data_IF_937669529475
#
_entry.id   IF_937669529475
#
_cell.length_a   1.000
_cell.length_b   1.000
_cell.length_c   1.000
_cell.angle_alpha   90.00
_cell.angle_beta   90.00
_cell.angle_gamma   90.00
#
_symmetry.space_group_name_H-M   'P 1'
#
loop_
_entity.id
_entity.type
_entity.pdbx_description
1 polymer ?
#
# COMPACT_ATOMS: atom_id res chain seq x y z
N UNK A 1 16.30 19.85 7.88
CA UNK A 1 15.03 20.06 7.86
C UNK A 1 15.63 20.97 6.59
N UNK A 2 14.62 20.79 5.18
CA UNK A 2 14.79 21.83 4.33
C UNK A 2 13.78 22.86 4.36
N UNK A 3 13.74 23.48 3.93
CA UNK A 3 12.59 24.76 3.37
C UNK A 3 12.25 25.12 1.89
N UNK A 4 10.94 24.04 1.53
CA UNK A 4 10.92 24.07 0.06
C UNK A 4 9.86 24.92 0.32
N UNK A 5 10.15 26.10 -0.91
CA UNK A 5 8.96 27.43 -1.29
C UNK A 5 8.44 26.37 -2.24
N UNK A 6 6.94 26.31 -2.23
CA UNK A 6 5.78 26.15 -3.27
C UNK A 6 5.31 27.72 -3.33
N UNK A 7 5.55 28.16 -4.34
CA UNK A 7 5.27 30.13 -4.44
C UNK A 7 4.14 30.27 -4.97
N UNK A 8 3.06 29.47 -4.79
CA UNK A 8 1.73 29.92 -5.22
C UNK A 8 0.62 30.05 -4.07
N UNK A 9 1.08 29.80 -3.12
CA UNK A 9 0.55 30.06 -1.70
C UNK A 9 1.40 30.66 -0.35
N UNK A 10 0.94 31.45 -0.10
CA UNK A 10 1.59 32.09 1.42
C UNK A 10 2.05 30.60 2.21
N UNK A 11 1.84 29.67 1.89
CA UNK A 11 2.12 28.22 2.65
C UNK A 11 3.31 27.77 3.05
N UNK A 12 3.96 28.12 4.15
CA UNK A 12 5.60 27.34 4.71
C UNK A 12 4.98 25.86 4.84
N UNK A 13 5.51 24.85 3.88
CA UNK A 13 5.67 23.73 3.71
C UNK A 13 7.26 23.00 4.36
N UNK A 14 7.38 22.58 5.49
CA UNK A 14 8.52 21.89 6.47
C UNK A 14 8.69 20.81 5.88
N UNK A 15 10.15 19.94 5.49
CA UNK A 15 10.13 18.75 4.60
C UNK A 15 11.26 18.30 5.86
N UNK A 16 10.61 17.10 6.57
CA UNK A 16 11.01 16.47 7.43
C UNK A 16 11.92 15.02 7.26
N UNK A 17 12.69 14.48 7.73
CA UNK A 17 13.79 13.34 7.63
C UNK A 17 14.95 13.15 8.52
N UNK A 18 14.50 13.87 9.44
CA UNK A 18 15.52 13.22 10.65
C UNK A 18 14.52 12.41 11.34
N UNK A 19 15.31 11.62 12.05
CA UNK A 19 14.52 10.43 12.55
C UNK A 19 13.96 10.90 14.66
N UNK A 20 14.75 11.86 14.86
CA UNK A 20 14.03 12.43 15.88
C UNK A 20 13.26 13.57 15.78
N UNK A 21 13.12 13.85 14.57
CA UNK A 21 11.84 14.58 14.15
C UNK A 21 10.26 14.67 14.43
N UNK A 22 11.12 13.04 12.76
CA UNK A 22 9.94 12.18 12.87
C UNK A 22 9.28 11.40 14.07
N UNK A 23 10.00 10.98 15.37
CA UNK A 23 9.53 10.01 16.32
C UNK A 23 8.42 11.27 17.14
N UNK A 24 8.97 12.76 17.07
CA UNK A 24 8.11 13.73 17.89
C UNK A 24 6.59 13.82 16.93
N UNK A 25 7.15 13.67 16.13
CA UNK A 25 5.91 14.47 14.91
C UNK A 25 4.69 12.93 14.93
N UNK A 26 5.13 11.99 14.75
CA UNK A 26 4.68 10.53 14.10
C UNK A 26 3.96 10.18 15.32
N UNK A 27 4.21 10.80 17.07
CA UNK A 27 4.18 10.24 18.36
C UNK A 27 2.59 11.11 18.28
N UNK A 28 2.59 12.54 17.76
CA UNK A 28 1.07 13.36 18.01
C UNK A 28 0.23 12.87 17.20
N UNK A 29 -1.02 13.08 17.57
CA UNK A 29 -2.30 13.09 16.27
C UNK A 29 -2.70 13.88 15.40
N UNK A 30 -1.28 14.92 15.12
CA UNK A 30 -1.98 15.99 14.30
C UNK A 30 -2.88 15.26 13.00
N UNK A 31 -3.46 16.32 12.20
CA UNK A 31 -4.57 16.22 11.82
C UNK A 31 -3.70 16.24 10.20
N UNK A 32 -4.12 15.48 8.90
CA UNK A 32 -4.00 15.39 7.98
C UNK A 32 -3.82 16.58 7.29
N UNK A 33 -3.34 17.13 5.92
CA UNK A 33 -3.66 18.24 5.33
C UNK A 33 -4.75 18.22 4.83
N UNK A 34 -5.07 19.33 5.32
CA UNK A 34 -7.17 19.34 4.46
C UNK A 34 -7.07 19.33 2.82
N UNK A 35 -6.17 19.86 2.02
CA UNK A 35 -5.98 20.45 0.78
C UNK A 35 -5.21 18.96 0.01
N UNK A 36 -4.89 17.94 0.37
CA UNK A 36 -4.40 16.61 0.13
C UNK A 36 -5.70 15.82 0.71
N UNK A 37 -6.07 15.80 1.23
CA UNK A 37 -7.87 15.09 1.54
C UNK A 37 -8.57 15.80 0.80
N UNK A 38 -9.11 16.84 0.18
CA UNK A 38 -10.28 17.22 -0.78
C UNK A 38 -9.67 16.52 -2.03
N UNK A 39 -8.77 16.59 -2.81
CA UNK A 39 -8.52 15.89 -4.43
C UNK A 39 -9.01 14.42 -4.20
N UNK A 40 -8.80 13.56 -2.93
CA UNK A 40 -8.90 12.33 -2.79
C UNK A 40 -10.42 12.01 -2.68
N UNK A 41 -11.32 12.60 -1.30
CA UNK A 41 -12.45 13.14 -1.26
C UNK A 41 -13.31 12.58 -2.30
N UNK A 42 -13.27 12.47 -3.16
CA UNK A 42 -14.19 12.28 -4.47
C UNK A 42 -14.23 10.80 -4.81
N UNK A 43 -13.23 10.50 -4.45
CA UNK A 43 -12.83 9.18 -4.85
C UNK A 43 -13.30 8.35 -3.43
N UNK A 44 -12.11 8.11 -2.51
CA UNK A 44 -12.15 6.74 -1.53
C UNK A 44 -12.86 7.77 -0.33
N UNK A 45 -14.11 8.81 -0.61
CA UNK A 45 -14.56 9.07 0.55
C UNK A 45 -14.18 9.77 2.14
N UNK A 46 -14.23 10.07 2.85
CA UNK A 46 -14.05 10.07 4.47
C UNK A 46 -13.73 8.98 5.10
N UNK A 47 -13.20 7.38 4.73
CA UNK A 47 -12.63 6.41 5.29
C UNK A 47 -11.50 7.26 6.20
N UNK A 48 -11.50 6.06 6.89
CA UNK A 48 -10.05 5.91 8.00
C UNK A 48 -8.72 6.81 7.31
N UNK A 49 -8.80 6.32 5.64
CA UNK A 49 -7.53 7.63 5.85
C UNK A 49 -7.35 8.73 5.72
N UNK A 50 -8.76 9.54 5.46
CA UNK A 50 -8.67 10.75 5.41
C UNK A 50 -9.52 11.07 6.68
N UNK A 51 -10.03 10.51 7.69
CA UNK A 51 -10.97 11.03 8.89
C UNK A 51 -9.86 11.94 9.81
N UNK A 52 -10.25 12.98 10.41
CA UNK A 52 -9.75 13.10 11.57
C UNK A 52 -10.14 12.96 12.84
N UNK A 53 -9.40 13.55 14.15
CA UNK A 53 -10.03 13.76 14.89
C UNK A 53 -10.14 12.60 16.17
N UNK A 54 -11.99 12.54 16.56
CA UNK A 54 -12.74 11.63 17.48
C UNK A 54 -13.02 10.82 16.35
N UNK A 55 -13.71 11.24 14.88
CA UNK A 55 -14.32 10.15 13.98
C UNK A 55 -13.64 9.06 13.77
N UNK A 56 -11.72 9.20 13.55
CA UNK A 56 -10.88 8.83 12.96
C UNK A 56 -10.76 7.59 14.10
N UNK A 57 -10.65 8.34 15.20
CA UNK A 57 -10.58 7.65 16.57
C UNK A 57 -11.26 5.97 16.41
N UNK A 58 -12.54 6.40 16.34
CA UNK A 58 -13.51 5.28 16.31
C UNK A 58 -13.39 4.26 15.45
N UNK A 59 -13.30 4.62 14.28
CA UNK A 59 -13.44 4.16 12.89
C UNK A 59 -11.91 3.25 12.81
N UNK A 60 -10.87 3.72 13.93
CA UNK A 60 -9.42 2.70 13.82
C UNK A 60 -9.70 1.64 14.64
N UNK A 61 -10.45 2.43 15.57
CA UNK A 61 -10.57 1.35 16.95
C UNK A 61 -11.43 -0.25 16.51
N UNK A 62 -12.77 0.23 15.94
CA UNK A 62 -13.63 -1.00 15.01
C UNK A 62 -12.66 -1.79 14.01
N UNK A 63 -12.01 -1.11 13.36
CA UNK A 63 -11.38 -1.67 12.08
C UNK A 63 -10.06 -2.67 12.42
N UNK A 64 -9.50 -2.26 14.10
CA UNK A 64 -8.09 -2.53 14.02
C UNK A 64 -8.49 -4.18 14.16
N UNK A 65 -9.88 -5.48 14.59
CA UNK A 65 -9.46 -6.73 15.11
C UNK A 65 -9.57 -7.00 13.48
N UNK A 66 -10.08 -6.40 12.54
CA UNK A 66 -9.75 -7.29 10.91
C UNK A 66 -8.46 -7.24 10.96
N UNK A 67 -7.31 -7.15 11.48
CA UNK A 67 -5.87 -6.94 11.06
C UNK A 67 -5.14 -7.79 12.41
N UNK A 68 -5.94 -8.37 13.20
CA UNK A 68 -5.35 -9.72 14.56
C UNK A 68 -5.18 -10.86 13.60
N UNK A 69 -3.89 -11.25 13.96
CA UNK A 69 -3.33 -12.59 13.34
C UNK A 69 -3.87 -13.85 13.45
N UNK A 70 -5.15 -13.69 13.79
CA UNK A 70 -6.09 -14.89 13.57
C UNK A 70 -6.86 -14.55 12.75
N UNK A 71 -6.74 -13.78 12.17
CA UNK A 71 -7.97 -13.35 10.74
C UNK A 71 -6.63 -13.41 9.98
N UNK A 72 -5.84 -12.36 9.87
CA UNK A 72 -4.66 -13.03 8.69
C UNK A 72 -3.97 -14.26 8.18
N UNK A 73 -4.14 -15.59 9.40
CA UNK A 73 -3.26 -16.46 9.56
C UNK A 73 -3.81 -17.46 8.25
N UNK A 74 -5.34 -17.69 7.75
CA UNK A 74 -5.73 -18.19 7.18
C UNK A 74 -5.67 -17.61 5.60
N UNK A 75 -5.51 -16.15 5.61
CA UNK A 75 -5.17 -15.18 3.96
C UNK A 75 -3.98 -15.85 3.12
N UNK A 76 -2.78 -16.38 4.09
CA UNK A 76 -1.79 -16.65 3.84
C UNK A 76 -1.99 -17.78 2.17
N UNK A 77 -2.54 -18.71 2.74
CA UNK A 77 -3.23 -19.49 1.01
C UNK A 77 -3.92 -19.00 0.64
N UNK A 78 -4.67 -18.20 0.34
CA UNK A 78 -5.52 -17.13 -0.48
C UNK A 78 -4.30 -16.25 -0.94
N UNK A 79 -3.81 -15.47 -0.36
CA UNK A 79 -2.68 -14.81 -1.32
C UNK A 79 -1.48 -15.96 -2.34
N UNK A 80 -1.16 -17.07 -1.66
CA UNK A 80 -0.73 -18.00 -2.12
C UNK A 80 -0.93 -18.58 -3.57
N UNK A 81 -2.74 -18.55 -3.60
CA UNK A 81 -3.02 -19.02 -5.06
C UNK A 81 -3.31 -17.82 -5.52
N UNK A 82 -3.72 -16.33 -5.28
CA UNK A 82 -3.60 -15.52 -6.25
C UNK A 82 -2.14 -15.28 -7.06
N UNK A 83 -1.03 -15.37 -6.13
CA UNK A 83 0.10 -15.72 -6.67
C UNK A 83 0.41 -16.51 -7.72
N UNK A 84 -0.26 -17.60 -7.25
CA UNK A 84 0.16 -18.66 -8.52
C UNK A 84 -0.33 -18.58 -9.79
N UNK A 85 -1.81 -18.46 -9.33
CA UNK A 85 -2.07 -17.28 -10.85
C UNK A 85 -1.56 -16.25 -11.80
N UNK A 86 -1.02 -15.61 -10.67
CA UNK A 86 -0.04 -14.90 -11.44
C UNK A 86 0.78 -15.47 -12.31
N UNK A 87 2.14 -16.47 -12.05
CA UNK A 87 2.89 -16.70 -12.02
C UNK A 87 2.56 -17.77 -13.14
N UNK A 88 1.19 -18.36 -12.99
CA UNK A 88 0.99 -19.32 -14.04
C UNK A 88 0.91 -18.35 -15.55
N UNK A 89 0.28 -17.27 -15.24
CA UNK A 89 0.08 -16.43 -16.96
C UNK A 89 1.46 -15.84 -16.89
N UNK A 90 2.45 -15.79 -15.99
CA UNK A 90 4.11 -15.40 -16.30
C UNK A 90 4.46 -16.14 -17.42
N UNK A 91 3.86 -17.91 -16.75
CA UNK A 91 4.92 -18.52 -17.65
C UNK A 91 4.40 -19.27 -19.25
N UNK A 92 3.12 -18.49 -19.41
CA UNK A 92 3.06 -18.68 -20.14
C UNK A 92 3.40 -17.53 -21.27
N UNK A 93 3.37 -16.56 -20.76
CA UNK A 93 3.92 -15.11 -21.53
C UNK A 93 5.35 -15.06 -21.81
N UNK A 94 6.03 -15.99 -21.14
CA UNK A 94 7.64 -15.94 -20.71
C UNK A 94 8.07 -16.66 -22.55
N UNK A 95 7.06 -17.75 -22.71
CA UNK A 95 7.31 -18.73 -23.58
C UNK A 95 7.79 -17.52 -25.09
N UNK A 96 6.94 -16.96 -25.14
CA UNK A 96 6.67 -16.02 -26.17
C UNK A 96 7.52 -14.96 -26.30
N UNK A 97 8.11 -14.05 -25.29
CA UNK A 97 8.83 -12.99 -24.80
C UNK A 97 9.21 -12.97 -23.23
N UNK A 98 10.12 -13.64 -23.23
CA UNK A 98 11.26 -13.65 -21.82
C UNK A 98 10.80 -11.81 -20.71
N UNK A 99 10.81 -11.15 -21.85
CA UNK A 99 10.87 -9.57 -21.23
C UNK A 99 9.45 -9.31 -21.05
N UNK A 100 9.22 -9.46 -19.19
CA UNK A 100 7.60 -8.82 -19.32
C UNK A 100 7.41 -7.45 -18.25
N UNK A 101 6.69 -6.39 -18.29
CA UNK A 101 6.04 -5.57 -17.64
C UNK A 101 5.14 -6.02 -16.50
N UNK A 102 5.84 -5.98 -15.25
CA UNK A 102 5.39 -7.03 -14.20
C UNK A 102 4.23 -6.15 -13.17
N UNK A 103 4.42 -4.75 -13.55
CA UNK A 103 3.82 -3.88 -12.31
C UNK A 103 1.56 -4.28 -12.62
N UNK A 104 1.32 -3.99 -13.59
CA UNK A 104 0.48 -4.26 -14.05
C UNK A 104 -0.44 -5.76 -13.43
N UNK A 105 0.28 -6.87 -13.82
CA UNK A 105 0.05 -8.11 -13.64
C UNK A 105 0.16 -8.31 -11.78
N UNK A 106 1.05 -7.69 -10.98
CA UNK A 106 1.35 -7.37 -9.72
C UNK A 106 0.28 -6.73 -9.28
N UNK A 107 -0.63 -5.57 -9.66
CA UNK A 107 -1.97 -5.41 -9.10
C UNK A 107 -3.02 -5.95 -9.91
N UNK A 108 -3.03 -6.66 -10.89
CA UNK A 108 -4.30 -7.59 -10.84
C UNK A 108 -4.12 -8.44 -9.64
N UNK A 109 -3.51 -9.26 -9.28
CA UNK A 109 -2.73 -10.25 -8.55
C UNK A 109 -3.19 -9.60 -7.06
N UNK A 110 -2.45 -8.52 -6.68
CA UNK A 110 -2.87 -7.83 -5.51
C UNK A 110 -4.17 -7.00 -4.91
N UNK A 111 -4.89 -6.99 -6.19
CA UNK A 111 -6.46 -6.56 -6.17
C UNK A 111 -7.14 -8.02 -5.83
N UNK A 112 -7.02 -9.03 -6.51
CA UNK A 112 -7.59 -10.19 -6.46
C UNK A 112 -7.61 -10.89 -4.92
N UNK A 113 -6.15 -11.09 -4.34
CA UNK A 113 -5.65 -11.26 -2.90
C UNK A 113 -6.52 -10.74 -1.84
N UNK A 114 -6.46 -9.15 -2.09
CA UNK A 114 -7.58 -8.14 -1.28
C UNK A 114 -9.03 -8.39 -1.78
N UNK A 115 -9.61 -8.65 -2.42
CA UNK A 115 -10.74 -9.05 -3.01
C UNK A 115 -11.33 -10.63 -1.97
N UNK A 116 -10.56 -11.41 -2.19
CA UNK A 116 -10.90 -12.65 -1.24
C UNK A 116 -10.64 -12.38 -0.25
N UNK A 117 -9.54 -11.42 0.48
CA UNK A 117 -9.28 -11.53 2.05
C UNK A 117 -10.39 -10.65 3.07
N UNK A 118 -10.44 -9.35 2.37
CA UNK A 118 -11.51 -8.40 3.20
C UNK A 118 -12.73 -8.46 2.55
N UNK A 119 -13.04 -8.89 1.44
CA UNK A 119 -14.38 -8.65 0.79
C UNK A 119 -15.23 -9.88 0.57
N UNK A 120 -14.58 -10.97 0.84
CA UNK A 120 -15.51 -12.20 0.47
C UNK A 120 -15.35 -12.80 -0.55
N UNK A 121 -14.94 -12.30 -2.08
CA UNK A 121 -14.87 -12.43 -3.11
C UNK A 121 -14.66 -13.41 -3.44
N UNK A 122 -15.62 -14.44 -4.17
CA UNK A 122 -14.85 -15.76 -4.68
C UNK A 122 -14.65 -15.68 -6.27
N UNK A 123 -13.61 -16.46 -6.65
CA UNK A 123 -13.54 -16.56 -8.29
C UNK A 123 -12.21 -15.85 -8.35
N UNK A 124 -11.52 -16.15 -9.51
CA UNK A 124 -10.68 -15.20 -10.08
C UNK A 124 -10.63 -13.93 -10.35
N UNK A 125 -10.27 -12.31 -10.34
CA UNK A 125 -10.23 -11.53 -10.28
C UNK A 125 -8.92 -11.17 -11.64
N UNK A 126 -8.33 -11.64 -11.50
CA UNK A 126 -7.13 -11.63 -12.54
C UNK A 126 -7.64 -11.76 -13.96
N UNK A 127 -8.49 -12.53 -14.26
CA UNK A 127 -9.22 -12.96 -15.80
C UNK A 127 -10.25 -12.32 -16.09
N UNK A 128 -10.79 -11.03 -15.21
CA UNK A 128 -11.59 -10.34 -15.71
C UNK A 128 -11.50 -9.17 -15.59
N UNK A 129 -12.26 -8.54 -16.82
CA UNK A 129 -12.23 -7.04 -17.80
C UNK A 129 -12.69 -6.05 -16.79
N UNK A 130 -13.79 -6.61 -16.08
CA UNK A 130 -14.26 -5.51 -15.02
C UNK A 130 -13.02 -4.94 -14.49
N UNK A 131 -12.62 -5.84 -13.74
CA UNK A 131 -10.95 -5.68 -12.53
C UNK A 131 -9.81 -4.80 -13.53
N UNK A 132 -9.13 -5.03 -14.77
CA UNK A 132 -8.84 -4.37 -15.82
C UNK A 132 -9.10 -2.56 -15.56
N UNK A 133 -10.79 -2.60 -16.00
CA UNK A 133 -11.36 -1.61 -15.70
C UNK A 133 -11.17 -0.06 -14.34
N UNK A 134 -11.46 -1.14 -13.55
CA UNK A 134 -11.13 -0.94 -12.12
C UNK A 134 -9.50 -0.18 -12.15
N UNK A 135 -8.83 -1.33 -12.31
CA UNK A 135 -7.37 -0.81 -12.58
C UNK A 135 -6.99 -0.01 -13.18
N UNK A 136 -7.63 0.64 -14.12
CA UNK A 136 -7.11 1.62 -15.01
C UNK A 136 -7.92 3.15 -14.63
N UNK A 137 -9.15 2.79 -14.07
CA UNK A 137 -9.85 4.34 -13.80
C UNK A 137 -9.28 4.46 -12.36
N UNK A 138 -8.31 3.47 -11.41
CA UNK A 138 -7.35 4.24 -10.42
C UNK A 138 -5.87 4.49 -11.33
N UNK A 139 -5.36 4.02 -11.65
CA UNK A 139 -4.57 4.90 -13.16
C UNK A 139 -4.63 5.52 -13.35
N UNK A 140 -5.59 6.25 -13.97
CA UNK A 140 -6.03 7.71 -13.97
C UNK A 140 -6.34 8.65 -12.68
N UNK A 141 -6.99 8.13 -11.60
CA UNK A 141 -7.25 8.91 -10.52
C UNK A 141 -5.78 9.31 -9.82
N UNK A 142 -5.04 8.71 -10.09
CA UNK A 142 -4.05 8.59 -9.34
C UNK A 142 -3.03 9.41 -10.15
N UNK A 143 -3.33 9.49 -11.32
CA UNK A 143 -2.52 9.96 -12.21
C UNK A 143 -2.79 12.13 -12.74
N UNK A 144 -4.52 11.84 -12.67
CA UNK A 144 -5.29 13.25 -12.69
C UNK A 144 -5.15 14.00 -11.22
N UNK A 145 -4.79 13.14 -9.82
CA UNK A 145 -5.02 13.65 -8.79
C UNK A 145 -3.55 14.31 -8.60
N UNK A 146 -2.81 13.87 -9.09
CA UNK A 146 -0.76 14.02 -8.86
C UNK A 146 -0.74 16.06 -9.44
N UNK A 147 -1.49 15.78 -11.31
CA UNK A 147 -1.47 16.67 -12.14
C UNK A 147 -2.52 17.93 -11.43
N UNK A 148 -3.46 17.47 -10.60
CA UNK A 148 -4.35 18.31 -10.26
C UNK A 148 -3.76 19.09 -9.00
N UNK A 149 -3.06 18.36 -8.45
CA UNK A 149 -1.90 19.04 -6.89
C UNK A 149 -1.35 20.01 -7.70
N UNK A 150 -0.66 20.04 -8.80
CA UNK A 150 0.49 20.71 -8.94
C UNK A 150 0.45 21.60 -9.85
N UNK A 151 -1.17 22.14 -10.37
CA UNK A 151 -1.37 23.02 -11.42
C UNK A 151 -2.06 23.94 -10.17
N UNK A 152 -2.16 25.25 -10.44
CA UNK A 152 -2.44 26.57 -9.70
C UNK A 152 -3.98 26.48 -10.48
N UNK A 153 -4.48 26.41 -11.66
CA UNK A 153 -5.73 26.30 -12.24
C UNK A 153 -6.45 25.15 -11.72
N UNK A 154 -6.09 24.38 -11.41
CA UNK A 154 -7.01 23.09 -11.08
C UNK A 154 -7.28 22.62 -9.69
N UNK A 155 -6.93 23.83 -8.91
CA UNK A 155 -7.14 24.05 -7.56
C UNK A 155 -8.36 24.39 -7.46
N UNK A 156 -9.16 25.26 -8.43
CA UNK A 156 -9.96 25.40 -8.37
C UNK A 156 -11.14 24.29 -8.70
N UNK A 157 -12.23 24.07 -7.90
CA UNK A 157 -13.16 22.60 -8.78
C UNK A 157 -13.91 23.04 -9.62
N UNK A 158 -14.47 24.49 -10.33
CA UNK A 158 -15.29 24.73 -10.78
C UNK A 158 -14.46 24.61 -12.06
N UNK A 159 -13.14 25.20 -12.35
CA UNK A 159 -12.31 25.55 -13.08
C UNK A 159 -11.99 24.55 -13.06
N UNK A 160 -11.28 23.14 -12.93
CA UNK A 160 -11.20 21.71 -12.96
C UNK A 160 -12.25 20.78 -13.74
N UNK A 161 -13.74 21.34 -13.02
CA UNK A 161 -14.37 20.61 -13.82
C UNK A 161 -15.27 20.77 -14.95
N UNK A 162 -14.66 22.01 -15.28
CA UNK A 162 -14.95 22.15 -16.87
C UNK A 162 -14.20 21.47 -17.82
N UNK A 163 -12.49 20.99 -17.47
CA UNK A 163 -11.67 20.64 -17.96
C UNK A 163 -11.99 19.12 -18.33
N UNK A 164 -11.48 18.66 -20.03
CA UNK A 164 -11.10 17.29 -19.85
C UNK A 164 -10.75 16.36 -18.76
N UNK A 165 -9.64 16.77 -18.13
CA UNK A 165 -9.05 15.92 -17.00
C UNK A 165 -9.72 15.77 -15.51
N UNK A 166 -10.75 17.07 -15.52
CA UNK A 166 -11.72 16.69 -14.96
C UNK A 166 -13.42 15.98 -15.07
N UNK A 167 -13.59 16.05 -16.34
CA UNK A 167 -14.76 15.27 -17.09
C UNK A 167 -14.59 13.52 -16.72
N UNK A 168 -12.81 13.41 -16.82
CA UNK A 168 -12.25 12.06 -16.78
C UNK A 168 -12.20 11.22 -15.42
N UNK A 169 -11.68 12.25 -14.61
CA UNK A 169 -11.35 12.38 -12.77
C UNK A 169 -12.93 11.83 -12.74
N UNK A 170 -14.23 12.46 -13.19
CA UNK A 170 -15.61 12.18 -12.41
C UNK A 170 -15.23 10.64 -12.75
N UNK A 171 -15.48 10.61 -14.57
CA UNK A 171 -16.10 9.31 -14.81
C UNK A 171 -15.08 8.14 -14.20
N UNK A 172 -14.22 8.47 -13.97
CA UNK A 172 -13.13 7.40 -13.16
C UNK A 172 -13.42 7.21 -12.05
N UNK A 173 -13.97 8.41 -10.95
CA UNK A 173 -14.87 8.05 -9.54
C UNK A 173 -16.06 7.40 -10.10
N UNK A 174 -16.75 7.55 -11.02
CA UNK A 174 -17.90 6.80 -10.94
C UNK A 174 -18.01 5.44 -10.81
N UNK A 175 -16.51 5.08 -12.13
CA UNK A 175 -16.15 3.44 -12.38
C UNK A 175 -16.02 2.66 -11.01
N UNK A 176 -14.97 3.53 -10.31
CA UNK A 176 -14.71 2.83 -9.28
C UNK A 176 -16.23 3.03 -8.51
N UNK A 177 -16.61 3.86 -7.87
CA UNK A 177 -17.90 3.30 -7.08
C UNK A 177 -18.80 2.34 -7.50
N UNK A 178 -19.06 2.46 -8.59
CA UNK A 178 -20.00 1.23 -9.40
C UNK A 178 -19.56 -0.27 -8.95
N UNK A 179 -17.88 -0.31 -9.06
CA UNK A 179 -17.27 -1.72 -8.50
C UNK A 179 -17.22 -2.10 -7.10
N UNK A 180 -17.30 -0.84 -6.41
CA UNK A 180 -17.49 -1.10 -4.98
C UNK A 180 -18.79 -1.37 -3.97
N UNK A 181 -19.78 -0.61 -5.03
CA UNK A 181 -21.14 -0.46 -4.48
C UNK A 181 -21.74 -2.08 -5.32
N UNK A 182 -21.38 -2.29 -5.84
CA UNK A 182 -21.47 -3.91 -6.26
C UNK A 182 -21.15 -4.90 -4.93
N UNK A 183 -19.45 -4.74 -4.80
CA UNK A 183 -18.94 -5.64 -4.04
C UNK A 183 -19.46 -5.28 -2.89
N UNK A 184 -20.66 -4.37 -2.26
CA UNK A 184 -21.37 -4.54 -0.98
C UNK A 184 -22.35 -5.12 -1.15
N UNK A 185 -23.11 -5.41 -2.26
CA UNK A 185 -24.60 -5.46 -2.33
C UNK A 185 -24.63 -7.01 -2.29
N UNK A 186 -23.39 -7.50 -3.39
CA UNK A 186 -23.46 -9.09 -3.66
C UNK A 186 -23.17 -9.62 -1.93
N UNK A 187 -22.47 -8.77 -1.06
CA UNK A 187 -21.93 -9.24 0.66
C UNK A 187 -23.35 -9.24 1.46
N UNK A 188 -24.16 -8.19 0.86
CA UNK A 188 -25.28 -7.88 1.65
C UNK A 188 -26.18 -8.99 0.94
N UNK A 189 -26.73 -9.06 -0.09
CA UNK A 189 -27.55 -10.05 -0.53
C UNK A 189 -26.88 -11.28 -0.08
N UNK A 190 -26.37 -12.28 -0.32
CA UNK A 190 -25.58 -13.39 0.19
C UNK A 190 -25.57 -13.67 1.86
N UNK A 191 -25.43 -12.16 2.48
CA UNK A 191 -25.57 -12.64 3.90
C UNK A 191 -27.39 -12.53 4.35
N UNK A 192 -28.06 -12.22 3.25
CA UNK A 192 -29.81 -12.26 3.78
C UNK A 192 -30.17 -13.80 3.21
N UNK A 193 -28.76 -14.58 2.63
CA UNK A 193 -29.66 -15.81 2.22
C UNK A 193 -30.10 -16.76 3.63
N UNK A 194 -30.83 -17.94 3.60
CA UNK A 194 -31.24 -18.17 4.93
C UNK A 194 -30.09 -19.16 5.60
N UNK A 195 -29.98 -18.15 6.94
CA UNK A 195 -29.32 -19.16 8.05
C UNK A 195 -27.96 -18.45 8.25
N UNK A 196 -27.36 -17.89 6.92
CA UNK A 196 -25.95 -17.25 6.96
C UNK A 196 -25.54 -16.13 8.18
N UNK A 197 -26.76 -15.13 7.98
CA UNK A 197 -26.26 -13.99 8.61
C UNK A 197 -26.18 -14.27 10.56
N UNK A 198 -27.01 -15.81 11.14
CA UNK A 198 -26.77 -16.18 12.50
C UNK A 198 -25.36 -16.92 11.94
N UNK A 199 -24.61 -17.55 10.94
CA UNK A 199 -23.66 -18.30 11.15
C UNK A 199 -22.49 -17.38 10.96
N UNK A 200 -22.58 -16.30 10.14
CA UNK A 200 -21.64 -15.28 9.99
C UNK A 200 -21.42 -14.65 11.21
N UNK A 201 -22.35 -14.69 12.03
CA UNK A 201 -22.10 -13.34 13.46
C UNK A 201 -22.05 -14.43 14.57
N UNK A 202 -22.19 -15.80 14.30
CA UNK A 202 -21.29 -16.96 15.26
C UNK A 202 -19.92 -16.96 15.17
N UNK A 203 -19.52 -16.92 13.78
CA UNK A 203 -17.77 -17.13 13.22
C UNK A 203 -17.11 -16.43 14.45
N UNK A 204 -16.09 -16.45 14.95
CA UNK A 204 -15.18 -16.09 16.18
C UNK A 204 -14.41 -14.77 15.40
N UNK A 205 -14.23 -14.76 13.89
CA UNK A 205 -13.02 -14.07 13.13
C UNK A 205 -14.37 -13.47 11.71
N UNK A 206 -15.12 -12.34 11.75
CA UNK A 206 -15.21 -11.54 10.79
C UNK A 206 -14.31 -11.08 9.70
N UNK A 207 -14.74 -11.23 8.58
CA UNK A 207 -13.56 -10.52 7.34
C UNK A 207 -13.93 -8.94 7.38
N UNK A 208 -12.87 -7.70 6.67
CA UNK A 208 -13.16 -6.71 7.00
C UNK A 208 -14.43 -5.91 6.27
N UNK A 209 -15.48 -6.36 5.74
CA UNK A 209 -16.18 -5.90 5.32
C UNK A 209 -17.78 -6.36 5.98
N UNK A 210 -17.78 -7.71 6.71
CA UNK A 210 -18.77 -8.09 7.46
C UNK A 210 -18.84 -6.90 8.82
N UNK A 211 -17.31 -6.76 9.40
CA UNK A 211 -16.93 -5.97 10.62
C UNK A 211 -17.92 -4.93 10.12
N UNK A 212 -17.43 -4.27 9.00
CA UNK A 212 -18.23 -2.83 8.56
C UNK A 212 -19.89 -3.13 8.44
N UNK A 213 -20.31 -4.07 8.09
CA UNK A 213 -21.87 -4.50 8.10
C UNK A 213 -22.50 -4.58 9.66
N UNK A 214 -21.77 -4.80 10.25
CA UNK A 214 -22.10 -5.44 11.51
C UNK A 214 -21.69 -4.29 12.91
N UNK A 215 -20.56 -3.11 12.27
CA UNK A 215 -20.54 -1.96 13.44
C UNK A 215 -21.85 -1.60 13.83
N UNK A 216 -21.52 -1.27 14.93
CA UNK A 216 -22.11 -0.04 15.62
C UNK A 216 -21.06 0.86 16.67
N UNK A 217 -21.91 1.89 15.84
CA UNK A 217 -21.11 2.96 16.69
C UNK A 217 -21.35 3.40 18.07
N UNK A 218 -20.69 3.80 19.09
CA UNK A 218 -20.89 3.98 20.65
C UNK A 218 -22.29 4.78 20.72
N UNK A 219 -22.88 5.49 20.17
CA UNK A 219 -24.42 5.73 20.21
C UNK A 219 -25.14 4.10 19.62
N UNK A 220 -24.77 3.37 19.12
CA UNK A 220 -25.23 2.33 18.98
C UNK A 220 -25.88 2.32 17.61
N UNK A 221 -25.55 3.54 17.03
CA UNK A 221 -26.39 3.59 15.22
C UNK A 221 -24.92 2.79 14.26
N UNK A 222 -25.83 2.59 13.11
CA UNK A 222 -25.01 1.67 12.34
C UNK A 222 -24.12 2.78 11.53
N UNK A 223 -22.82 2.11 10.65
CA UNK A 223 -22.65 2.98 10.28
C UNK A 223 -23.67 3.65 8.57
N UNK A 224 -23.41 4.29 8.32
CA UNK A 224 -24.27 4.83 7.16
C UNK A 224 -23.50 4.18 5.47
N UNK A 225 -24.64 3.89 4.50
CA UNK A 225 -23.69 3.57 3.53
C UNK A 225 -22.62 4.12 2.50
N UNK A 226 -22.98 5.36 2.91
CA UNK A 226 -21.67 6.14 2.49
C UNK A 226 -20.37 5.91 3.40
N UNK A 227 -20.23 5.74 4.86
CA UNK A 227 -19.13 5.36 5.12
C UNK A 227 -18.95 3.98 5.25
N UNK A 228 -19.86 2.71 4.77
CA UNK A 228 -18.74 1.74 4.11
C UNK A 228 -18.25 1.59 3.02
N UNK A 229 -19.02 2.97 2.04
CA UNK A 229 -18.43 2.78 0.63
C UNK A 229 -17.25 3.37 0.68
N UNK A 230 -16.74 4.58 1.81
CA UNK A 230 -15.50 5.32 1.99
C UNK A 230 -14.54 4.50 2.59
N UNK A 231 -14.59 3.39 3.68
CA UNK A 231 -14.31 2.45 4.22
C UNK A 231 -13.85 1.32 3.13
N UNK A 232 -14.72 1.24 2.15
CA UNK A 232 -14.47 -0.10 1.26
C UNK A 232 -13.40 0.56 0.00
N UNK A 233 -13.71 1.37 -0.43
CA UNK A 233 -12.56 2.31 -0.97
C UNK A 233 -11.51 2.99 -1.18
N UNK A 234 -11.45 2.97 0.34
CA UNK A 234 -9.96 3.29 1.10
C UNK A 234 -9.41 1.79 1.20
N UNK A 235 -9.40 0.90 1.70
CA UNK A 235 -9.23 -0.17 1.89
C UNK A 235 -8.88 -1.07 0.53
N UNK A 236 -9.73 -1.08 -0.48
CA UNK A 236 -9.27 -1.97 -1.58
C UNK A 236 -8.17 -1.03 -2.79
N UNK A 237 -8.62 0.43 -2.38
CA UNK A 237 -7.43 1.42 -2.60
C UNK A 237 -5.88 0.84 -2.08
N UNK A 238 -6.06 1.10 -0.58
CA UNK A 238 -4.61 1.01 0.08
C UNK A 238 -4.37 -0.41 0.24
N UNK A 239 -5.15 -1.49 0.03
CA UNK A 239 -4.91 -2.96 0.07
C UNK A 239 -3.98 -3.15 -0.93
N UNK A 240 -4.34 -3.02 -2.29
CA UNK A 240 -3.56 -3.26 -3.72
C UNK A 240 -2.78 -2.63 -4.05
N UNK A 241 -2.52 -1.06 -4.27
CA UNK A 241 -1.82 -0.34 -4.57
C UNK A 241 -0.50 -0.21 -4.46
N UNK A 242 -0.24 -0.33 -3.32
CA UNK A 242 0.82 -0.26 -2.53
C UNK A 242 1.36 -1.17 -1.91
N UNK A 243 0.98 -2.35 -1.66
CA UNK A 243 1.49 -3.78 -2.02
C UNK A 243 1.89 -4.33 -4.00
N UNK A 244 1.26 -3.87 -4.68
CA UNK A 244 1.88 -4.00 -6.22
C UNK A 244 2.85 -2.93 -6.19
N UNK A 245 2.99 -1.86 -5.43
CA UNK A 245 4.25 -0.93 -5.74
C UNK A 245 5.32 -1.73 -4.82
N UNK A 246 5.36 -2.28 -3.55
CA UNK A 246 6.31 -2.48 -3.12
C UNK A 246 6.57 -4.02 -3.60
N UNK A 247 5.94 -5.19 -3.61
CA UNK A 247 6.09 -6.47 -4.60
C UNK A 247 7.17 -5.85 -5.65
N UNK A 248 6.50 -5.11 -6.57
CA UNK A 248 7.26 -4.79 -7.73
C UNK A 248 8.67 -4.05 -8.31
N UNK A 249 8.60 -3.24 -7.22
CA UNK A 249 10.01 -2.82 -6.31
C UNK A 249 11.23 -3.63 -5.82
N UNK A 250 10.62 -4.84 -4.65
CA UNK A 250 11.01 -5.82 -4.30
C UNK A 250 11.79 -6.73 -5.29
N UNK A 251 10.99 -7.37 -6.29
CA UNK A 251 11.51 -8.24 -7.17
C UNK A 251 12.10 -7.17 -8.52
N UNK A 252 12.08 -5.80 -8.22
CA UNK A 252 13.19 -5.52 -9.69
C UNK A 252 14.67 -5.00 -8.53
N UNK A 253 14.34 -4.89 -7.39
CA UNK A 253 16.08 -4.63 -6.73
C UNK A 253 16.55 -5.85 -6.57
N UNK A 254 15.56 -7.37 -6.74
CA UNK A 254 16.69 -8.89 -6.51
C UNK A 254 16.84 -9.01 -8.12
N UNK A 255 16.34 -8.14 -8.44
CA UNK A 255 16.81 -8.55 -10.57
C UNK A 255 17.88 -7.40 -10.20
N UNK A 256 18.52 -6.70 -9.83
CA UNK A 256 19.52 -6.10 -10.08
C UNK A 256 20.48 -6.60 -9.07
N UNK A 257 20.61 -7.60 -8.17
CA UNK A 257 21.38 -7.79 -6.93
C UNK A 257 21.17 -9.09 -7.33
N UNK A 258 21.83 -10.22 -7.93
CA UNK A 258 21.45 -11.33 -8.32
C UNK A 258 21.78 -12.23 -7.45
N UNK A 259 23.49 -11.84 -6.71
CA UNK A 259 23.73 -12.47 -5.51
C UNK A 259 22.85 -12.65 -3.93
N UNK A 260 21.85 -11.27 -4.11
CA UNK A 260 21.13 -11.65 -2.55
C UNK A 260 19.83 -12.49 -3.36
N UNK A 261 19.48 -12.09 -4.44
CA UNK A 261 18.01 -13.50 -4.91
C UNK A 261 18.76 -14.71 -4.82
N UNK A 262 19.62 -15.26 -5.39
CA UNK A 262 20.34 -16.14 -5.17
C UNK A 262 20.08 -17.13 -3.80
N UNK A 263 20.80 -16.22 -2.84
CA UNK A 263 20.63 -16.43 -1.16
C UNK A 263 19.29 -16.36 -1.30
N UNK A 264 18.26 -15.77 -1.10
CA UNK A 264 16.69 -15.61 -0.69
C UNK A 264 16.34 -16.85 -1.47
N UNK A 265 16.56 -17.51 -2.56
CA UNK A 265 15.97 -18.45 -3.39
C UNK A 265 16.63 -19.42 -2.64
N UNK A 266 17.66 -19.94 -1.96
CA UNK A 266 18.41 -20.93 -1.61
C UNK A 266 17.56 -21.15 -0.04
N UNK A 267 17.40 -19.88 0.81
CA UNK A 267 16.63 -19.88 2.17
C UNK A 267 15.14 -20.61 1.79
N UNK A 268 14.80 -19.71 0.64
CA UNK A 268 13.31 -20.17 0.41
C UNK A 268 12.95 -22.00 0.20
N UNK A 269 14.13 -22.48 -0.60
CA UNK A 269 14.24 -23.27 -1.55
C UNK A 269 14.28 -24.71 -0.36
N UNK A 270 15.38 -24.60 0.71
CA UNK A 270 15.37 -25.15 2.36
C UNK A 270 14.26 -25.00 3.10
N UNK A 271 13.84 -23.82 2.79
CA UNK A 271 12.17 -24.05 3.88
C UNK A 271 10.97 -24.69 2.90
N UNK A 272 10.73 -24.86 2.11
CA UNK A 272 9.13 -25.01 1.14
C UNK A 272 9.71 -26.40 0.27
N UNK A 273 10.54 -26.42 0.16
CA UNK A 273 10.96 -27.80 -1.06
C UNK A 273 10.64 -27.29 -1.78
N UNK A 274 9.67 -27.95 -2.89
CA UNK A 274 8.94 -28.03 -4.58
C UNK A 274 8.33 -26.67 -4.26
N UNK A 275 7.91 -26.12 -2.88
CA UNK A 275 7.18 -24.85 -3.12
C UNK A 275 5.64 -25.26 -3.67
N UNK A 276 5.13 -26.53 -3.09
CA UNK A 276 3.46 -26.49 -3.36
C UNK A 276 2.84 -25.90 -1.92
N UNK A 277 3.07 -25.46 -1.35
CA UNK A 277 2.44 -24.94 -0.09
C UNK A 277 3.11 -23.94 0.78
N UNK A 278 2.64 -22.86 0.90
CA UNK A 278 3.55 -21.97 1.95
C UNK A 278 2.31 -21.89 3.14
N UNK A 279 3.15 -21.83 4.56
CA UNK A 279 1.96 -21.70 5.90
C UNK A 279 2.91 -20.15 6.59
N UNK A 280 1.73 -19.78 6.92
CA UNK A 280 1.78 -18.57 8.60
C UNK A 280 3.01 -18.77 9.20
N UNK A 281 3.79 -19.97 9.89
CA UNK A 281 4.26 -20.26 10.43
C UNK A 281 5.81 -20.58 9.41
N UNK A 282 5.56 -20.46 8.66
CA UNK A 282 7.09 -20.52 7.73
C UNK A 282 6.99 -18.95 7.30
N UNK A 283 6.38 -18.34 6.79
CA UNK A 283 6.93 -16.88 6.69
C UNK A 283 7.88 -16.41 7.88
N UNK A 284 7.81 -16.45 9.30
CA UNK A 284 8.94 -16.12 9.91
C UNK A 284 10.19 -16.92 10.17
N UNK A 285 10.69 -17.63 9.22
CA UNK A 285 11.93 -18.49 8.84
C UNK A 285 12.02 -18.35 7.72
N UNK A 286 12.15 -17.05 6.82
CA UNK A 286 12.77 -16.75 5.73
C UNK A 286 13.62 -15.23 7.12
N UNK A 287 14.31 -15.30 7.55
CA UNK A 287 14.99 -13.97 7.80
C UNK A 287 15.85 -13.31 6.95
N UNK A 288 16.98 -13.80 5.79
CA UNK A 288 17.41 -13.44 5.09
C UNK A 288 16.73 -12.53 3.73
N UNK A 289 15.45 -13.15 3.68
CA UNK A 289 14.45 -12.95 2.72
C UNK A 289 13.66 -11.42 3.21
N UNK A 290 13.38 -11.61 4.40
CA UNK A 290 13.21 -10.52 5.40
C UNK A 290 13.63 -9.23 5.04
N UNK A 291 15.47 -9.50 5.09
CA UNK A 291 16.07 -8.32 5.23
C UNK A 291 15.69 -7.74 3.96
N UNK A 292 16.31 -8.21 2.91
CA UNK A 292 16.14 -8.32 1.40
C UNK A 292 14.85 -7.36 0.82
N UNK A 293 13.70 -7.94 1.62
CA UNK A 293 12.15 -7.04 1.67
C UNK A 293 12.34 -5.78 1.94
N UNK A 294 13.14 -5.70 3.33
CA UNK A 294 13.25 -3.98 4.47
C UNK A 294 14.28 -3.35 3.46
N UNK A 295 14.87 -4.29 3.08
CA UNK A 295 16.26 -3.31 2.15
C UNK A 295 15.42 -2.28 0.55
N UNK A 296 14.63 -3.25 0.12
CA UNK A 296 13.99 -2.46 -0.51
C UNK A 296 13.12 -1.69 -0.72
N UNK A 297 12.33 -2.13 0.41
CA UNK A 297 11.06 -0.89 1.27
C UNK A 297 11.78 0.69 1.18
N UNK A 298 13.48 0.07 1.98
CA UNK A 298 14.41 1.21 2.17
C UNK A 298 14.75 2.40 0.79
N UNK A 299 14.67 1.58 0.28
CA UNK A 299 14.80 2.17 -1.43
C UNK A 299 13.75 2.44 -2.55
N UNK A 300 12.48 1.78 -2.15
CA UNK A 300 11.59 2.35 -2.69
C UNK A 300 10.36 2.15 -2.12
N UNK A 301 10.14 3.28 -0.90
CA UNK A 301 8.69 3.09 -0.21
C UNK A 301 7.59 3.42 -0.79
N UNK A 302 6.53 2.75 -0.63
CA UNK A 302 5.72 3.02 -1.47
C UNK A 302 4.95 4.25 -1.41
N UNK A 303 4.98 4.64 -0.19
CA UNK A 303 4.38 5.56 -0.09
C UNK A 303 5.41 6.64 0.39
N UNK A 304 6.35 7.10 -0.34
CA UNK A 304 7.55 8.28 -0.53
C UNK A 304 7.28 9.47 0.78
N UNK A 305 6.31 10.00 0.85
CA UNK A 305 5.89 11.25 2.14
C UNK A 305 4.32 11.24 2.10
N UNK A 306 4.09 11.39 3.30
CA UNK A 306 2.90 11.70 4.32
C UNK A 306 2.73 13.49 4.67
N UNK A 307 1.95 14.34 4.85
CA UNK A 307 1.87 15.63 5.52
C UNK A 307 0.77 15.32 6.44
N UNK A 308 1.62 16.37 6.94
CA UNK A 308 0.47 16.69 8.68
C UNK A 308 0.51 18.38 9.02
N UNK A 309 -0.16 18.59 9.34
CA UNK A 309 -0.73 20.21 9.87
C UNK A 309 -0.38 20.40 11.49
N UNK A 310 0.23 20.95 11.85
CA UNK A 310 0.61 21.28 13.46
C UNK A 310 -0.61 21.82 14.35
N UNK A 311 -1.42 20.93 14.82
CA UNK A 311 -2.67 21.66 15.81
C UNK A 311 -2.55 22.60 16.83
N UNK A 312 -1.05 22.21 17.18
CA UNK A 312 -0.52 22.91 18.69
C UNK A 312 0.92 22.79 18.00
N UNK A 313 1.48 24.30 18.69
CA UNK A 313 3.19 24.10 18.89
C UNK A 313 3.95 22.97 18.84
N UNK A 314 4.83 22.79 18.46
CA UNK A 314 5.84 21.57 18.61
C UNK A 314 7.41 21.88 19.24
N UNK A 315 8.05 21.36 19.62
CA UNK A 315 9.31 21.94 20.76
C UNK A 315 10.34 20.43 20.22
N UNK A 316 11.20 20.48 19.34
CA UNK A 316 12.53 19.50 19.12
C UNK A 316 13.34 19.44 20.17
N UNK A 317 13.79 17.77 20.20
CA UNK A 317 14.70 17.74 21.28
C UNK A 317 16.07 18.33 21.10
N UNK A 318 16.03 19.69 19.84
CA UNK A 318 17.53 20.12 19.49
C UNK A 318 17.05 21.29 20.60
N UNK A 319 16.02 21.79 21.05
CA UNK A 319 15.22 23.19 21.38
C UNK A 319 14.49 23.90 20.07
N UNK A 320 14.38 23.89 19.27
CA UNK A 320 14.12 24.54 17.80
C UNK A 320 12.43 24.27 18.05
N UNK A 321 11.79 25.03 17.58
CA UNK A 321 9.97 24.84 18.22
C UNK A 321 9.16 25.09 16.43
N UNK A 322 8.33 25.22 16.10
CA UNK A 322 7.66 25.19 14.98
C UNK A 322 5.80 25.81 15.78
N UNK A 323 5.55 26.66 15.49
CA UNK A 323 4.14 27.13 15.85
C UNK A 323 2.98 26.40 14.80
N UNK A 324 1.51 26.33 15.66
CA UNK A 324 0.61 25.98 15.22
C UNK A 324 0.16 25.97 13.35
N UNK A 325 -0.47 25.02 13.12
CA UNK A 325 -0.89 25.77 11.91
C UNK A 325 -0.05 25.12 10.22
N UNK A 326 1.41 24.99 10.91
CA UNK A 326 2.55 24.40 9.93
C UNK A 326 2.28 23.70 9.56
N UNK A 327 2.44 23.33 7.88
CA UNK A 327 1.97 22.04 7.00
C UNK A 327 3.65 21.16 7.32
N UNK A 328 3.96 20.24 7.53
CA UNK A 328 4.54 19.24 7.60
C UNK A 328 4.85 18.19 6.37
N UNK A 329 5.52 18.18 5.71
CA UNK A 329 5.75 16.98 4.71
C UNK A 329 6.86 16.10 5.07
N UNK A 330 6.46 14.72 5.86
CA UNK A 330 7.12 13.89 6.77
C UNK A 330 7.99 12.98 5.16
N UNK A 331 9.11 12.92 4.43
CA UNK A 331 9.90 12.64 3.51
C UNK A 331 10.03 11.04 4.25
N UNK A 332 9.53 10.00 3.99
CA UNK A 332 10.04 8.71 4.19
C UNK A 332 11.03 8.11 3.29
N UNK A 333 11.41 8.89 1.89
CA UNK A 333 11.94 8.68 1.10
C UNK A 333 13.53 9.24 1.59
N UNK A 334 13.41 10.55 1.82
CA UNK A 334 14.55 11.24 2.31
C UNK A 334 15.23 10.63 3.81
N UNK A 335 14.31 10.16 4.64
CA UNK A 335 14.81 9.71 5.83
C UNK A 335 15.71 8.55 5.38
N UNK A 336 14.92 7.63 4.51
CA UNK A 336 15.92 6.29 3.77
C UNK A 336 16.59 6.71 3.08
N UNK A 337 17.22 7.27 2.83
CA UNK A 337 18.63 8.12 2.11
C UNK A 337 19.31 8.87 2.41
N UNK A 338 18.87 9.04 3.88
CA UNK A 338 19.40 10.34 4.25
C UNK A 338 21.09 9.57 5.28
N UNK A 339 22.40 10.02 4.56
CA UNK A 339 23.32 9.16 5.00
C UNK A 339 24.10 9.67 6.07
N UNK A 340 23.12 10.61 7.18
CA UNK A 340 23.50 10.65 8.19
C UNK A 340 23.35 9.39 9.39
N UNK A 341 22.23 8.84 8.62
CA UNK A 341 21.26 7.57 9.36
C UNK A 341 21.78 6.66 8.75
N UNK A 342 21.71 6.39 7.57
CA UNK A 342 22.20 5.43 6.46
C UNK A 342 23.44 5.73 5.80
N UNK A 343 24.52 4.50 6.72
CA UNK A 343 26.00 5.10 6.00
C UNK A 343 25.94 4.37 4.40
N UNK A 344 26.64 4.91 3.63
CA UNK A 344 26.31 4.73 2.03
C UNK A 344 24.96 4.41 1.42
N UNK A 345 23.91 5.69 1.46
CA UNK A 345 22.67 4.68 1.95
C UNK A 345 22.11 4.06 -0.08
N UNK A 346 22.65 4.84 -0.94
CA UNK A 346 22.75 3.98 -2.32
C UNK A 346 23.16 2.53 -2.27
N UNK A 347 23.80 1.92 -1.24
CA UNK A 347 24.08 0.53 -1.43
C UNK A 347 22.95 -0.08 -1.00
N UNK A 348 22.76 -0.96 -1.76
CA UNK A 348 21.65 -2.14 -1.49
C UNK A 348 22.46 -3.13 -0.65
N UNK A 349 22.39 -3.03 0.89
CA UNK A 349 22.76 -3.70 1.76
C UNK A 349 21.63 -4.12 2.94
N UNK A 350 21.48 -5.31 2.52
CA UNK A 350 20.19 -6.04 3.60
C UNK A 350 20.86 -6.62 4.99
N UNK A 351 22.34 -6.52 5.45
CA UNK A 351 22.73 -6.47 6.27
C UNK A 351 22.63 -5.60 7.38
N UNK A 352 21.24 -4.63 7.09
CA UNK A 352 21.20 -3.43 7.78
C UNK A 352 19.82 -3.73 8.91
N UNK A 353 20.06 -4.81 8.24
CA UNK A 353 18.56 -5.60 9.22
C UNK A 353 18.69 -6.72 9.94
N UNK A 354 20.45 -6.72 10.02
CA UNK A 354 20.60 -8.33 10.83
C UNK A 354 19.93 -8.12 12.04
N UNK A 355 20.10 -9.08 12.82
CA UNK A 355 19.19 -9.28 14.37
C UNK A 355 20.64 -8.44 15.08
N UNK A 356 20.56 -7.10 15.93
CA UNK A 356 21.45 -6.38 16.64
C UNK A 356 21.64 -5.28 15.63
N UNK A 357 21.31 -5.01 14.34
CA UNK A 357 21.79 -3.81 14.30
C UNK A 357 21.10 -2.63 15.05
N UNK A 358 22.02 -1.64 15.02
CA UNK A 358 21.93 -0.66 16.07
C UNK A 358 20.83 0.30 15.32
N UNK A 359 20.05 0.64 14.75
CA UNK A 359 18.86 1.31 14.09
C UNK A 359 18.15 2.42 15.34
N UNK A 360 18.08 3.17 14.53
CA UNK A 360 16.96 4.38 15.40
C UNK A 360 15.93 3.70 14.95
N UNK A 361 15.03 3.85 16.29
CA UNK A 361 13.73 3.16 16.21
C UNK A 361 12.87 3.72 15.28
N UNK A 362 13.39 5.46 14.33
CA UNK A 362 12.69 5.71 13.57
C UNK A 362 13.25 6.06 12.60
N UNK A 363 14.35 5.05 12.26
CA UNK A 363 14.98 5.42 11.00
C UNK A 363 14.45 4.89 10.06
N UNK A 364 13.58 4.01 9.99
CA UNK A 364 12.80 2.69 9.04
C UNK A 364 11.45 2.69 9.36
N UNK A 365 10.80 3.25 8.28
CA UNK A 365 9.14 4.05 8.01
C UNK A 365 8.45 3.69 7.18
N UNK A 366 8.83 2.63 6.14
CA UNK A 366 7.95 1.80 5.25
C UNK A 366 6.27 2.31 5.39
N UNK A 367 5.97 1.51 6.97
CA UNK A 367 4.34 1.82 7.51
C UNK A 367 4.06 2.94 8.12
N UNK A 368 4.84 4.24 8.23
CA UNK A 368 4.84 5.05 9.29
C UNK A 368 4.97 4.54 10.48
N UNK A 369 4.62 5.74 11.55
CA UNK A 369 4.71 5.04 13.06
C UNK A 369 3.41 6.09 13.80
N UNK A 370 3.14 5.94 15.18
CA UNK A 370 2.82 6.16 16.29
C UNK A 370 1.30 6.12 15.80
N UNK A 371 0.47 6.48 16.39
CA UNK A 371 -1.35 6.23 16.50
C UNK A 371 -1.81 6.36 15.15
N UNK A 372 -1.29 6.89 13.83
CA UNK A 372 -1.45 6.75 12.66
C UNK A 372 -0.80 6.20 11.76
N UNK A 373 0.14 4.76 12.21
CA UNK A 373 0.40 3.62 11.27
C UNK A 373 -0.49 3.51 10.66
N UNK A 374 0.36 2.32 9.37
CA UNK A 374 -0.41 1.44 8.31
C UNK A 374 -1.03 0.35 9.25
N UNK A 375 -2.71 0.43 9.24
CA UNK A 375 -3.01 -0.78 10.10
C UNK A 375 -3.30 -2.15 8.88
N UNK A 376 -2.61 -1.74 7.98
CA UNK A 376 -2.54 -3.28 7.33
C UNK A 376 -0.81 -3.61 6.92
N UNK A 377 -0.17 -2.94 7.91
CA UNK A 377 1.07 -3.77 7.73
C UNK A 377 1.43 -5.08 8.11
N UNK A 378 0.71 -5.82 8.86
CA UNK A 378 1.07 -7.32 8.94
C UNK A 378 0.47 -7.44 7.60
N UNK A 379 -0.84 -7.55 6.93
CA UNK A 379 -0.99 -7.67 6.14
C UNK A 379 -0.07 -8.06 4.73
N UNK A 380 0.01 -6.88 4.51
CA UNK A 380 1.32 -6.20 3.30
C UNK A 380 2.47 -7.02 3.89
N UNK A 381 3.43 -7.39 4.85
CA UNK A 381 4.51 -7.75 5.08
C UNK A 381 4.04 -9.43 4.55
N UNK A 382 2.80 -9.75 5.37
CA UNK A 382 2.85 -11.58 4.61
C UNK A 382 2.67 -11.64 3.24
N UNK A 383 1.86 -10.63 2.57
CA UNK A 383 1.43 -10.91 0.66
C UNK A 383 2.88 -10.75 0.41
N UNK A 384 3.98 -9.28 1.25
CA UNK A 384 5.72 -9.33 -0.07
C UNK A 384 6.12 -10.53 0.13
N UNK A 385 5.91 -11.09 1.35
CA UNK A 385 7.12 -12.72 1.78
C UNK A 385 6.50 -13.12 0.96
N UNK A 386 5.20 -13.74 0.59
CA UNK A 386 4.28 -14.78 -0.24
C UNK A 386 4.78 -15.26 -1.55
N UNK A 387 4.82 -13.44 -2.36
CA UNK A 387 4.66 -12.78 -3.64
C UNK A 387 5.78 -13.33 -3.90
N UNK A 388 7.43 -12.63 -3.60
CA UNK A 388 8.64 -13.30 -3.37
C UNK A 388 9.01 -14.34 -3.18
N UNK A 389 8.28 -15.12 -2.15
CA UNK A 389 8.84 -16.37 -1.71
C UNK A 389 8.60 -17.56 -3.64
N UNK A 390 7.09 -17.44 -3.74
CA UNK A 390 6.86 -18.25 -4.54
C UNK A 390 7.46 -17.88 -6.05
N UNK A 391 7.90 -16.20 -6.46
CA UNK A 391 8.22 -15.80 -7.55
C UNK A 391 9.43 -16.30 -7.72
N UNK A 392 10.37 -16.07 -6.61
CA UNK A 392 11.93 -17.10 -6.63
C UNK A 392 12.11 -18.32 -6.55
N UNK A 393 11.31 -19.22 -6.35
CA UNK A 393 11.13 -20.60 -5.90
C UNK A 393 10.80 -21.00 -8.06
N UNK A 394 10.05 -20.34 -8.86
CA UNK A 394 9.73 -20.57 -10.09
C UNK A 394 10.65 -20.05 -11.18
N UNK A 395 10.98 -18.32 -10.79
CA UNK A 395 11.29 -17.82 -11.76
C UNK A 395 13.10 -17.24 -11.36
N UNK A 396 14.12 -17.38 -12.35
CA UNK A 396 15.12 -16.17 -12.08
C UNK A 396 14.63 -15.13 -12.74
N UNK A 397 15.29 -13.70 -12.12
CA UNK A 397 14.98 -12.49 -12.53
C UNK A 397 16.27 -12.04 -13.38
N UNK A 398 15.87 -11.05 -13.66
CA UNK A 398 17.08 -10.26 -14.27
C UNK A 398 16.75 -8.81 -14.95
N UNK A 399 17.46 -7.74 -14.98
CA UNK A 399 16.91 -6.49 -15.23
C UNK A 399 17.03 -6.57 -16.62
N UNK A 400 16.08 -5.57 -17.24
CA UNK A 400 16.31 -5.12 -18.76
C UNK A 400 16.68 -4.12 -19.04
N UNK A 401 18.09 -3.86 -19.52
CA UNK A 401 18.63 -3.04 -19.58
C UNK A 401 18.45 -1.48 -20.01
N UNK A 402 17.65 -2.07 -21.39
CA UNK A 402 16.97 -1.18 -22.32
C UNK A 402 15.85 -0.48 -21.55
N UNK A 403 15.18 -0.93 -20.40
CA UNK A 403 13.95 -0.48 -20.15
C UNK A 403 14.44 -0.10 -18.55
N UNK A 404 14.78 0.69 -18.25
CA UNK A 404 15.37 0.94 -16.45
C UNK A 404 14.19 1.65 -16.15
N UNK A 405 13.69 1.13 -14.87
CA UNK A 405 12.57 1.99 -14.36
C UNK A 405 12.67 3.19 -13.77
N UNK A 406 12.46 4.30 -13.97
CA UNK A 406 12.32 5.14 -13.32
C UNK A 406 11.38 5.68 -12.68
N UNK A 407 11.61 5.69 -11.01
CA UNK A 407 10.83 6.20 -9.81
C UNK A 407 9.92 7.45 -10.00
N UNK A 408 8.78 7.52 -9.80
CA UNK A 408 7.85 8.76 -9.63
C UNK A 408 7.00 8.67 -8.75
N UNK A 409 7.35 9.67 -7.64
CA UNK A 409 6.27 9.70 -6.30
C UNK A 409 4.99 10.00 -7.11
N UNK A 410 4.11 9.87 -7.00
CA UNK A 410 2.84 10.34 -7.60
C UNK A 410 2.35 9.96 -5.51
N UNK A 411 0.80 9.26 -5.88
CA UNK A 411 0.10 9.12 -4.42
C UNK A 411 0.58 7.75 -3.53
N UNK A 412 1.01 6.82 -4.88
CA UNK A 412 2.12 5.58 -4.31
C UNK A 412 3.12 5.99 -5.37
N UNK A 413 4.08 5.46 -5.29
CA UNK A 413 5.37 5.29 -5.70
C UNK A 413 5.14 4.03 -6.74
N UNK A 414 5.82 4.93 -7.89
CA UNK A 414 5.63 4.33 -9.55
C UNK A 414 6.60 4.23 -10.60
N UNK A 415 6.82 3.40 -11.61
CA UNK A 415 7.42 3.81 -12.02
C UNK A 415 7.04 4.66 -13.80
N UNK A 416 7.90 5.41 -14.56
CA UNK A 416 7.21 6.18 -15.66
C UNK A 416 7.33 5.27 -16.77
N UNK A 417 8.22 4.56 -16.62
CA UNK A 417 7.94 3.94 -18.10
C UNK A 417 7.92 2.27 -17.64
N UNK A 418 7.03 1.94 -16.80
CA UNK A 418 7.18 0.33 -15.93
C UNK A 418 7.95 0.15 -15.41
N UNK A 419 7.78 -1.49 -14.74
CA UNK A 419 8.36 -2.17 -14.39
C UNK A 419 9.14 -3.56 -15.08
N UNK A 420 10.16 -3.53 -16.19
CA UNK A 420 10.26 -4.55 -17.12
C UNK A 420 11.38 -5.39 -16.20
N UNK A 421 11.60 -7.11 -16.57
CA UNK A 421 12.08 -7.35 -15.95
C UNK A 421 12.16 -9.16 -16.91
N UNK A 422 13.28 -9.49 -17.14
CA UNK A 422 13.68 -10.66 -17.80
C UNK A 422 13.49 -12.28 -16.68
N UNK A 423 12.62 -12.55 -17.41
CA UNK A 423 12.45 -13.77 -16.55
C UNK A 423 12.27 -15.16 -16.79
N UNK A 424 13.46 -16.06 -16.51
CA UNK A 424 13.65 -17.77 -17.18
C UNK A 424 13.13 -18.77 -15.76
N UNK A 425 12.12 -19.26 -16.39
CA UNK A 425 11.59 -20.36 -15.39
C UNK A 425 12.77 -21.57 -15.17
N UNK A 426 12.53 -21.57 -14.03
CA UNK A 426 13.90 -22.81 -13.22
C UNK A 426 13.24 -24.34 -13.41
N UNK A 427 13.83 -25.23 -13.44
CA UNK A 427 13.51 -26.19 -13.76
C UNK A 427 13.29 -27.01 -12.30
#
# INVERSE_FOLDING_TARGET
MCLSWLAVESNVNLVVYDPDYMKVILGRSDPKVHDDCRFLAPWIGYGLLLLNGQTWFQHRRMLTPAFHYDILKPYVGIMANSVRVMLDKWEELISQDSHLEIFEHVSLMTLDTIMKCAFSQQGSIQTNRNSQSYLQAIGDMKKLTFSRVRSFFYQNDIIYGLTPEGRRNRWACQLAHQHTDRVIELRKVHLQEEGEMEEVRRKRHLDFLDILLFARMEDGSCLSGKDIRAEVDTFMFGGHDTTASGISWILYSLAVHPEHQHRCRKEIQSLLGDGTSITWDQLDQMPYTTMCIKEALRFYPPIPVIRRELSKPVTFPDGRSLPRGIKLSLSFYGLHHNPKVWPNPEVFDPSRFAPGSDLHSHAFLPFSGGPRNCIGKNFAMMELKVAVALTLLRFELAVDPFRVPIPVSKIVLSSKNGIHLQLRKLL
#
